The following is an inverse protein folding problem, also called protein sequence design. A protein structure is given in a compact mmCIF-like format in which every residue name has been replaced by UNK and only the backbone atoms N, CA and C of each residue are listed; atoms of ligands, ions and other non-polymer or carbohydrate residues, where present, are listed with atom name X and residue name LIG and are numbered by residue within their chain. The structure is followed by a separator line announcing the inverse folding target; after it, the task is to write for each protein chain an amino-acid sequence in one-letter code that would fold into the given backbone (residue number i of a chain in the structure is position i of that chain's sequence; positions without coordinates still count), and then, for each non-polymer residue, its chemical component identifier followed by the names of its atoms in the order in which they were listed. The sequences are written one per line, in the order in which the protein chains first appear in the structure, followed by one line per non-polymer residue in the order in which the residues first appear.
data_IF_102066495050
#
_entry.id   IF_102066495050
#
_cell.length_a   1.000
_cell.length_b   1.000
_cell.length_c   1.000
_cell.angle_alpha   90.00
_cell.angle_beta   90.00
_cell.angle_gamma   90.00
#
_symmetry.space_group_name_H-M   'P 1'
#
loop_
_entity.id
_entity.type
_entity.pdbx_description
1 polymer ?
#
# COMPACT_ATOMS: atom_id res chain seq x y z
N UNK A 1 -38.11 3.79 28.70
CA UNK A 1 -36.76 3.94 28.31
C UNK A 1 -36.57 4.00 26.78
N UNK A 2 -35.83 4.49 26.07
CA UNK A 2 -35.03 4.98 24.72
C UNK A 2 -34.00 3.27 24.84
N UNK A 3 -34.53 2.75 23.28
CA UNK A 3 -33.42 1.68 23.03
C UNK A 3 -33.38 2.01 21.77
N UNK A 4 -33.06 2.56 20.87
CA UNK A 4 -32.82 2.82 19.69
C UNK A 4 -31.52 1.54 19.41
N UNK A 5 -32.54 0.47 18.51
CA UNK A 5 -32.11 -0.68 18.01
C UNK A 5 -31.59 -0.01 16.58
N UNK A 6 -31.05 0.27 16.07
CA UNK A 6 -29.86 0.31 15.00
C UNK A 6 -29.66 -1.50 14.30
N UNK A 7 -30.62 -1.64 13.70
CA UNK A 7 -30.33 -2.65 13.07
C UNK A 7 -29.68 -2.16 11.36
N UNK A 8 -28.20 -2.05 11.27
CA UNK A 8 -27.71 -1.86 9.96
C UNK A 8 -28.03 -3.05 9.22
N UNK A 9 -28.46 -3.47 8.88
CA UNK A 9 -29.25 -4.71 7.54
C UNK A 9 -29.76 -3.76 6.50
N UNK A 10 -28.27 -3.20 5.60
CA UNK A 10 -28.44 -3.98 4.49
C UNK A 10 -26.90 -2.85 3.99
N UNK A 11 -26.24 -3.94 3.24
CA UNK A 11 -26.58 -4.64 1.86
C UNK A 11 -25.60 -5.35 1.94
N UNK A 12 -26.12 -6.91 2.34
CA UNK A 12 -25.89 -7.63 1.25
C UNK A 12 -26.40 -8.20 0.56
N UNK A 13 -25.98 -7.72 -0.60
CA UNK A 13 -26.87 -8.01 -1.68
C UNK A 13 -25.96 -7.82 -3.56
N UNK A 14 -25.04 -9.16 -3.80
CA UNK A 14 -24.96 -9.79 -4.67
C UNK A 14 -24.96 -8.71 -5.97
N UNK A 15 -23.64 -7.89 -5.84
CA UNK A 15 -22.53 -7.61 -7.46
C UNK A 15 -21.61 -8.64 -7.00
N UNK A 16 -21.64 -9.54 -8.34
CA UNK A 16 -20.27 -9.94 -9.18
C UNK A 16 -19.05 -10.23 -8.36
N UNK A 17 -18.46 -11.22 -8.33
CA UNK A 17 -17.20 -11.32 -8.65
C UNK A 17 -16.57 -10.80 -9.75
N UNK A 18 -16.06 -9.94 -9.22
CA UNK A 18 -14.61 -8.93 -9.68
C UNK A 18 -13.57 -10.13 -9.45
N UNK A 19 -13.51 -11.78 -9.80
CA UNK A 19 -12.86 -11.73 -10.77
C UNK A 19 -11.72 -10.06 -10.96
N UNK A 20 -10.74 -10.23 -10.31
CA UNK A 20 -9.75 -9.05 -10.54
C UNK A 20 -9.33 -9.22 -12.11
N UNK A 21 -10.20 -9.06 -12.73
CA UNK A 21 -9.15 -8.70 -14.15
C UNK A 21 -7.94 -7.71 -13.35
N UNK A 22 -7.18 -8.28 -13.41
CA UNK A 22 -5.77 -6.96 -13.29
C UNK A 22 -5.89 -6.33 -14.12
N UNK A 23 -6.81 -5.19 -14.37
CA UNK A 23 -6.47 -4.27 -15.25
C UNK A 23 -4.87 -3.86 -14.91
N UNK A 24 -4.18 -4.05 -16.17
CA UNK A 24 -2.23 -4.52 -15.90
C UNK A 24 -2.39 -2.61 -15.73
N UNK A 25 -1.80 -1.97 -14.92
CA UNK A 25 -1.56 -0.61 -14.17
C UNK A 25 -1.32 -0.31 -15.28
N UNK A 26 -1.46 1.20 -16.07
CA UNK A 26 -0.62 1.49 -17.11
C UNK A 26 0.72 1.68 -16.65
N UNK A 27 1.77 2.20 -17.46
CA UNK A 27 3.20 2.14 -17.60
C UNK A 27 3.14 4.00 -16.75
N UNK A 28 2.56 4.35 -16.98
CA UNK A 28 2.13 6.05 -15.98
C UNK A 28 1.78 5.49 -14.55
N UNK A 29 1.02 5.04 -14.36
CA UNK A 29 0.53 4.45 -12.94
C UNK A 29 1.56 3.66 -12.33
N UNK A 30 2.39 3.04 -13.15
CA UNK A 30 3.24 1.79 -12.56
C UNK A 30 4.32 2.88 -12.09
N UNK A 31 4.75 3.49 -12.97
CA UNK A 31 5.55 4.72 -12.32
C UNK A 31 5.68 5.97 -11.55
N UNK A 32 4.33 6.31 -11.63
CA UNK A 32 3.39 6.91 -10.67
C UNK A 32 4.13 6.47 -9.26
N UNK A 33 3.66 5.13 -8.96
CA UNK A 33 3.48 3.98 -7.96
C UNK A 33 4.27 3.86 -7.14
N UNK A 34 5.68 3.48 -8.18
CA UNK A 34 6.75 3.69 -8.27
C UNK A 34 7.79 4.89 -7.06
N UNK A 35 7.32 5.89 -7.84
CA UNK A 35 7.73 7.23 -7.49
C UNK A 35 7.41 7.18 -5.54
N UNK A 36 6.08 7.24 -5.85
CA UNK A 36 5.45 7.01 -4.59
C UNK A 36 5.91 6.41 -3.58
N UNK A 37 6.41 5.31 -3.94
CA UNK A 37 7.17 4.33 -2.62
C UNK A 37 8.59 4.86 -2.48
N UNK A 38 9.33 5.24 -3.65
CA UNK A 38 10.31 6.09 -3.31
C UNK A 38 10.44 6.69 -1.88
N UNK A 39 9.71 7.59 -2.48
CA UNK A 39 9.09 9.00 -1.39
C UNK A 39 8.61 8.46 -0.07
N UNK A 40 8.11 7.35 0.11
CA UNK A 40 7.92 6.88 1.22
C UNK A 40 8.89 6.34 2.02
N UNK A 41 9.81 5.57 1.06
CA UNK A 41 10.90 4.97 1.74
C UNK A 41 12.23 6.07 2.49
N UNK A 42 12.15 7.01 1.34
CA UNK A 42 13.03 8.62 1.76
C UNK A 42 12.92 8.92 3.04
N UNK A 43 11.56 9.57 3.23
CA UNK A 43 10.93 9.49 4.49
C UNK A 43 10.79 8.43 5.59
N UNK A 44 10.51 7.23 5.86
CA UNK A 44 11.09 6.18 6.81
C UNK A 44 12.43 6.41 7.27
N UNK A 45 13.53 6.71 5.79
CA UNK A 45 14.97 6.50 6.42
C UNK A 45 15.54 7.96 7.02
N UNK A 46 14.84 8.86 6.61
CA UNK A 46 14.82 10.05 7.25
C UNK A 46 14.19 9.89 9.16
N UNK A 47 13.44 9.14 9.25
CA UNK A 47 12.89 8.79 10.77
C UNK A 47 13.54 7.93 11.55
N UNK A 48 14.05 6.65 10.76
CA UNK A 48 15.36 5.76 11.26
C UNK A 48 16.64 6.56 11.47
N UNK A 49 17.14 7.36 10.69
CA UNK A 49 18.29 8.04 11.14
C UNK A 49 18.24 9.19 12.35
N UNK A 50 16.78 9.84 12.44
CA UNK A 50 16.73 10.82 13.23
C UNK A 50 16.05 10.00 14.78
N UNK A 51 15.98 8.85 14.36
CA UNK A 51 15.20 8.32 16.18
C UNK A 51 16.36 7.94 16.96
N UNK A 52 16.35 8.26 18.49
CA UNK A 52 16.72 7.41 19.36
C UNK A 52 16.20 6.17 20.31
N UNK A 53 15.19 6.24 19.31
CA UNK A 53 14.07 5.50 20.67
C UNK A 53 13.86 3.95 19.51
N UNK A 54 14.59 2.74 20.16
CA UNK A 54 14.72 1.40 19.64
C UNK A 54 12.99 0.72 19.02
N UNK A 55 12.58 0.89 19.90
CA UNK A 55 11.14 0.27 19.54
C UNK A 55 10.32 1.10 18.31
N UNK A 56 10.33 2.25 18.03
CA UNK A 56 10.21 3.36 17.07
C UNK A 56 11.17 2.82 15.74
N UNK A 57 12.57 2.47 16.02
CA UNK A 57 13.45 2.09 15.08
C UNK A 57 13.27 0.75 14.55
N UNK A 58 12.53 0.17 15.23
CA UNK A 58 12.31 -1.67 14.90
C UNK A 58 10.91 -1.60 14.02
N UNK A 59 10.34 -0.48 14.50
CA UNK A 59 8.84 -0.65 13.70
C UNK A 59 9.22 0.26 12.42
N UNK A 60 9.38 1.10 11.98
CA UNK A 60 10.22 1.73 10.97
C UNK A 60 11.05 1.35 10.01
N UNK A 61 11.89 0.46 10.30
CA UNK A 61 12.84 -0.60 9.79
C UNK A 61 12.05 -1.78 9.04
N UNK A 62 11.12 -2.12 9.55
CA UNK A 62 9.84 -3.32 9.43
C UNK A 62 9.05 -2.46 8.26
N UNK A 63 8.64 -1.38 8.68
CA UNK A 63 7.66 -0.38 7.35
C UNK A 63 8.80 -0.36 6.10
N UNK A 64 10.02 -0.11 6.28
CA UNK A 64 10.82 0.13 5.35
C UNK A 64 10.72 -0.79 4.50
N UNK A 65 10.84 -2.59 4.57
CA UNK A 65 11.63 -3.52 4.45
C UNK A 65 10.15 -3.67 3.75
N UNK A 66 8.79 -3.69 4.27
CA UNK A 66 7.52 -3.73 3.23
C UNK A 66 7.56 -2.75 2.20
N UNK A 67 7.76 -1.37 2.38
CA UNK A 67 7.56 -0.28 1.20
C UNK A 67 8.55 -1.03 0.40
N UNK A 68 10.03 -1.84 0.53
CA UNK A 68 11.07 -2.06 -0.59
C UNK A 68 10.84 -3.41 -1.26
N UNK A 69 10.10 -4.17 -0.62
CA UNK A 69 9.22 -5.39 -1.41
C UNK A 69 8.42 -5.32 -2.24
N UNK A 70 7.29 -4.13 -1.91
CA UNK A 70 6.68 -3.51 -3.04
C UNK A 70 6.96 -3.05 -4.23
N UNK A 71 8.11 -1.60 -3.75
CA UNK A 71 8.61 -1.03 -4.75
C UNK A 71 9.53 -1.96 -5.64
N UNK A 72 9.85 -2.97 -5.21
CA UNK A 72 10.45 -4.01 -6.47
C UNK A 72 9.86 -4.76 -7.08
N UNK A 73 8.02 -5.12 -6.84
CA UNK A 73 7.16 -5.72 -7.07
C UNK A 73 7.09 -4.74 -8.54
N UNK A 74 6.87 -3.28 -8.15
CA UNK A 74 6.21 -2.38 -9.00
C UNK A 74 7.27 -2.36 -9.98
N UNK A 75 8.49 -2.22 -9.65
CA UNK A 75 9.76 -2.16 -10.72
C UNK A 75 10.31 -3.48 -11.37
N UNK A 76 9.90 -4.52 -11.31
CA UNK A 76 9.77 -5.57 -12.13
C UNK A 76 8.86 -5.81 -13.05
N UNK A 77 7.45 -4.88 -12.62
CA UNK A 77 6.06 -4.87 -13.79
C UNK A 77 6.49 -3.75 -14.49
N UNK A 78 7.05 -3.02 -14.19
CA UNK A 78 7.38 -2.24 -15.36
C UNK A 78 8.46 -2.46 -16.36
N UNK A 79 9.42 -3.17 -15.68
CA UNK A 79 10.68 -4.11 -16.60
C UNK A 79 9.76 -4.88 -17.62
N UNK A 80 8.91 -5.53 -16.96
CA UNK A 80 8.09 -6.56 -17.99
C UNK A 80 6.94 -6.34 -19.06
N UNK A 81 6.59 -5.45 -18.27
CA UNK A 81 5.25 -4.48 -19.23
C UNK A 81 5.39 -3.43 -19.34
N UNK A 82 6.10 -2.43 -19.54
CA UNK A 82 6.34 -0.97 -19.77
C UNK A 82 8.09 -1.36 -20.59
N UNK A 83 8.49 -2.03 -20.99
CA UNK A 83 9.89 -2.31 -22.45
C UNK A 83 9.46 -1.72 -23.67
#
# INVERSE_FOLDING_TARGET
MKSLVLALSLVIGFASTQASAAYPYSCGQLLEQKAKLAAQMEYLSEKINSSFNQDALDLYMDQYEALQARYLNVADKIENNCK
#
